data_IF_892413329036
#
_entry.id   IF_892413329036
#
_cell.length_a   1.000
_cell.length_b   1.000
_cell.length_c   1.000
_cell.angle_alpha   90.00
_cell.angle_beta   90.00
_cell.angle_gamma   90.00
#
_symmetry.space_group_name_H-M   'P 1'
#
loop_
_entity.id
_entity.type
_entity.pdbx_description
1 polymer ?
#
# COMPACT_ATOMS: atom_id res chain seq x y z
N UNK A 1 -1.50 10.91 13.19
CA UNK A 1 -1.31 9.67 12.00
C UNK A 1 -2.80 8.95 11.63
N UNK A 2 -3.13 9.11 11.00
CA UNK A 2 -4.95 8.54 10.32
C UNK A 2 -3.77 7.10 9.75
N UNK A 3 -4.25 5.33 10.84
CA UNK A 3 -4.20 4.61 10.28
C UNK A 3 -4.43 4.50 8.81
N UNK A 4 -3.69 3.20 8.07
CA UNK A 4 -3.80 2.97 7.10
C UNK A 4 -5.21 1.99 6.60
N UNK A 5 -5.94 2.09 5.91
CA UNK A 5 -6.90 0.76 5.46
C UNK A 5 -6.38 -0.02 4.79
N UNK A 6 -6.31 -1.47 5.64
CA UNK A 6 -5.58 -2.16 4.87
C UNK A 6 -6.40 -3.60 4.53
N UNK A 7 -7.21 -3.66 3.73
CA UNK A 7 -8.13 -4.28 3.31
C UNK A 7 -7.56 -5.86 2.68
N UNK A 8 -8.37 -6.91 2.66
CA UNK A 8 -7.28 -8.09 1.58
C UNK A 8 -7.13 -7.60 -0.04
N UNK A 9 -6.83 -8.02 -0.85
CA UNK A 9 -6.47 -7.53 -2.43
C UNK A 9 -8.06 -7.72 -2.89
N UNK A 10 -8.34 -7.54 -3.50
CA UNK A 10 -10.00 -7.39 -4.17
C UNK A 10 -10.14 -9.18 -4.98
N UNK A 11 -10.85 -9.25 -4.78
CA UNK A 11 -11.55 -10.69 -5.46
C UNK A 11 -12.54 -9.99 -6.95
N UNK A 12 -12.72 -10.68 -8.23
CA UNK A 12 -13.33 -10.02 -8.75
C UNK A 12 -14.59 -9.66 -8.41
N UNK A 13 -15.26 -10.31 -7.79
CA UNK A 13 -16.64 -9.97 -7.00
C UNK A 13 -17.06 -8.91 -6.54
N UNK A 14 -15.33 -8.48 -5.65
CA UNK A 14 -15.39 -7.06 -4.64
C UNK A 14 -14.68 -6.08 -4.74
N UNK A 15 -14.33 -6.18 -6.22
CA UNK A 15 -13.74 -4.71 -7.51
C UNK A 15 -15.07 -3.21 -6.81
N UNK A 16 -15.98 -3.86 -7.08
CA UNK A 16 -17.18 -2.96 -7.11
C UNK A 16 -16.92 -1.88 -5.13
N UNK A 17 -16.82 -3.15 -4.55
CA UNK A 17 -16.87 -2.66 -2.59
C UNK A 17 -15.71 -1.94 -2.46
N UNK A 18 -13.94 -2.31 -3.07
CA UNK A 18 -12.92 -1.36 -3.01
C UNK A 18 -13.06 -0.15 -3.62
N UNK A 19 -13.48 0.02 -5.01
CA UNK A 19 -13.66 1.45 -5.18
C UNK A 19 -14.75 1.81 -4.74
N UNK A 20 -15.90 1.64 -4.05
CA UNK A 20 -16.92 2.64 -3.40
C UNK A 20 -15.83 2.63 -1.95
N UNK A 21 -15.25 2.17 -1.29
CA UNK A 21 -14.64 2.42 -0.09
C UNK A 21 -13.26 3.10 -0.22
N UNK A 22 -12.66 3.19 -1.44
CA UNK A 22 -11.76 4.33 -1.71
C UNK A 22 -12.61 5.59 -1.93
N UNK A 23 -14.16 5.60 -2.23
CA UNK A 23 -14.51 6.80 -2.67
C UNK A 23 -15.09 7.26 -1.28
N UNK A 24 -15.55 6.47 -0.58
CA UNK A 24 -16.09 7.31 0.88
C UNK A 24 -15.36 7.58 1.68
N UNK A 25 -13.89 6.50 1.64
CA UNK A 25 -13.28 7.38 2.83
C UNK A 25 -12.03 8.72 1.99
N UNK A 26 -12.72 9.01 0.62
CA UNK A 26 -11.78 10.04 0.47
C UNK A 26 -10.17 9.52 0.45
N UNK A 27 -10.06 8.43 -0.11
CA UNK A 27 -8.45 8.20 -0.15
C UNK A 27 -7.94 8.59 -1.42
N UNK A 28 -6.66 9.45 -1.20
CA UNK A 28 -5.77 9.81 -2.07
C UNK A 28 -4.96 8.89 -2.75
N UNK A 29 -4.52 7.67 -1.89
CA UNK A 29 -3.35 6.78 -2.33
C UNK A 29 -3.34 5.34 -1.96
N UNK A 30 -3.50 4.59 -2.97
CA UNK A 30 -3.54 3.33 -2.86
C UNK A 30 -2.16 2.68 -3.01
N UNK A 31 -1.64 1.65 -1.84
CA UNK A 31 -0.64 1.07 -1.93
C UNK A 31 -0.56 -0.19 -2.06
N UNK A 32 -0.11 -1.01 -3.18
CA UNK A 32 -0.25 -2.64 -4.08
C UNK A 32 0.82 -3.03 -3.74
N UNK A 33 1.08 -4.27 -2.95
CA UNK A 33 2.50 -4.87 -2.44
C UNK A 33 2.66 -6.34 -3.01
N UNK A 34 1.95 -6.62 -4.40
CA UNK A 34 1.80 -7.76 -4.32
C UNK A 34 1.87 -7.71 -6.48
N UNK A 35 2.09 -8.87 -7.17
CA UNK A 35 2.15 -9.16 -8.51
C UNK A 35 0.63 -9.59 -8.56
N UNK A 36 0.02 -9.49 -9.62
CA UNK A 36 -1.19 -10.38 -9.67
C UNK A 36 -1.08 -11.49 -9.77
N UNK A 37 -0.14 -12.07 -10.26
CA UNK A 37 -0.06 -13.73 -10.27
C UNK A 37 1.92 -13.56 -9.59
N UNK A 38 1.74 -15.22 -8.44
CA UNK A 38 2.66 -15.00 -8.38
C UNK A 38 3.09 -16.58 -8.31
N UNK A 39 4.10 -17.51 -8.77
CA UNK A 39 4.40 -18.49 -9.02
C UNK A 39 3.09 -19.52 -9.44
N UNK A 40 2.71 -18.78 -10.60
CA UNK A 40 1.40 -19.39 -11.39
C UNK A 40 0.20 -19.31 -10.45
N UNK A 41 -0.06 -18.55 -9.21
CA UNK A 41 -1.08 -18.29 -8.57
C UNK A 41 -1.69 -17.12 -8.02
N UNK A 42 -2.66 -16.86 -8.30
CA UNK A 42 -3.62 -15.75 -8.45
C UNK A 42 -3.81 -15.20 -6.87
N UNK A 43 -3.04 -14.33 -6.64
CA UNK A 43 -2.51 -13.11 -5.36
C UNK A 43 -3.92 -12.18 -5.43
N UNK A 44 -4.01 -11.54 -6.42
CA UNK A 44 -5.16 -10.29 -6.56
C UNK A 44 -5.12 -10.38 -7.63
N UNK A 45 -6.65 -10.34 -8.07
CA UNK A 45 -7.22 -9.95 -9.09
C UNK A 45 -7.12 -8.30 -9.76
N UNK A 46 -6.99 -8.26 -11.14
CA UNK A 46 -6.61 -6.96 -11.89
C UNK A 46 -8.12 -6.39 -11.07
N UNK A 47 -7.75 -4.73 -10.37
CA UNK A 47 -9.49 -4.17 -9.84
C UNK A 47 -9.21 -2.74 -11.35
N UNK A 48 -8.35 -2.56 -11.80
CA UNK A 48 -8.44 -1.46 -12.11
C UNK A 48 -8.51 -0.93 -14.15
N UNK A 49 -8.78 -0.17 -14.65
CA UNK A 49 -9.37 -0.67 -16.01
C UNK A 49 -7.22 0.11 -16.80
N UNK A 50 -7.47 -0.16 -17.95
CA UNK A 50 -5.97 0.12 -18.88
C UNK A 50 -6.97 1.72 -19.95
N UNK A 51 -8.13 1.64 -19.33
CA UNK A 51 -8.60 3.47 -19.89
C UNK A 51 -9.62 3.74 -19.30
N UNK A 52 -10.93 3.33 -19.36
CA UNK A 52 -11.71 3.93 -18.52
C UNK A 52 -12.83 2.22 -18.51
N UNK A 53 -13.57 2.12 -17.11
CA UNK A 53 -14.07 1.42 -17.02
C UNK A 53 -15.56 1.58 -15.82
N UNK A 54 -16.52 1.26 -15.78
CA UNK A 54 -17.63 1.31 -14.97
C UNK A 54 -17.48 0.31 -13.86
N UNK A 55 -17.07 0.44 -12.34
CA UNK A 55 -17.90 -0.41 -11.93
C UNK A 55 -18.98 0.07 -10.34
N UNK A 56 -20.15 -0.42 -11.22
CA UNK A 56 -21.01 -0.11 -10.24
C UNK A 56 -21.58 1.42 -10.85
N UNK A 57 -21.68 2.14 -9.85
CA UNK A 57 -21.84 3.59 -9.84
C UNK A 57 -20.56 4.74 -10.19
N UNK A 58 -19.72 3.69 -9.85
CA UNK A 58 -18.36 4.19 -9.79
C UNK A 58 -17.56 4.47 -11.18
N UNK A 59 -17.22 5.45 -12.19
CA UNK A 59 -16.41 5.40 -13.64
C UNK A 59 -15.07 5.88 -12.85
N UNK A 60 -13.95 4.73 -13.37
CA UNK A 60 -12.77 5.10 -12.84
C UNK A 60 -11.80 5.34 -14.66
N UNK A 61 -10.71 6.28 -14.83
CA UNK A 61 -10.33 6.76 -15.94
C UNK A 61 -8.63 6.57 -15.90
N UNK A 62 -8.46 5.92 -16.25
CA UNK A 62 -6.54 6.00 -16.15
C UNK A 62 -6.10 7.57 -16.62
N UNK A 63 -5.57 8.20 -16.06
CA UNK A 63 -5.07 9.54 -16.72
C UNK A 63 -3.42 9.35 -16.70
N UNK A 64 -2.40 8.47 -15.48
CA UNK A 64 -1.23 8.36 -16.17
C UNK A 64 -1.01 7.12 -15.90
N UNK A 65 0.33 6.43 -16.23
CA UNK A 65 0.71 5.88 -16.32
C UNK A 65 2.07 5.68 -16.01
N UNK A 66 2.65 5.69 -14.75
CA UNK A 66 4.67 5.85 -14.77
C UNK A 66 4.98 4.51 -14.48
N UNK A 67 5.46 3.19 -15.12
CA UNK A 67 6.39 2.57 -15.01
C UNK A 67 8.06 2.41 -14.87
N UNK A 68 8.39 2.33 -13.81
CA UNK A 68 9.35 2.51 -13.00
C UNK A 68 9.91 0.72 -12.95
N UNK A 69 11.63 0.38 -12.89
CA UNK A 69 12.29 -0.74 -12.40
C UNK A 69 11.55 -1.45 -11.24
N UNK A 70 10.77 -1.43 -10.40
CA UNK A 70 10.77 -1.69 -8.85
C UNK A 70 9.07 -1.69 -8.70
N UNK A 71 8.36 -0.28 -9.40
CA UNK A 71 7.21 -0.10 -8.74
C UNK A 71 6.84 0.37 -10.24
N UNK A 72 5.20 0.45 -10.14
CA UNK A 72 4.28 1.03 -11.14
C UNK A 72 3.44 1.97 -10.86
N UNK A 73 3.25 3.41 -11.10
CA UNK A 73 2.66 4.16 -10.25
C UNK A 73 1.28 4.38 -11.46
N UNK A 74 -0.11 4.60 -11.02
CA UNK A 74 -1.82 4.48 -11.96
C UNK A 74 -2.17 5.96 -11.48
N UNK A 75 -2.03 6.37 -11.71
CA UNK A 75 -3.30 8.29 -11.74
C UNK A 75 -4.86 8.14 -12.24
N UNK A 76 -5.84 7.66 -11.43
CA UNK A 76 -6.77 7.22 -12.08
C UNK A 76 -7.98 8.69 -11.33
N UNK A 77 -8.76 8.95 -12.13
CA UNK A 77 -10.15 9.92 -12.07
C UNK A 77 -11.18 8.99 -11.82
N UNK A 78 -11.83 9.30 -10.31
CA UNK A 78 -13.11 8.74 -10.33
C UNK A 78 -14.06 9.86 -10.27
N UNK A 79 -15.23 9.62 -10.78
CA UNK A 79 -15.76 9.66 -11.03
C UNK A 79 -17.61 8.71 -10.52
N UNK A 80 -18.58 9.95 -9.58
CA UNK A 80 -19.69 8.59 -9.18
C UNK A 80 -20.87 9.65 -9.24
N UNK A 81 -21.86 8.55 -10.42
CA UNK A 81 -22.92 9.13 -10.55
C UNK A 81 -23.99 9.70 -9.28
N UNK A 82 -24.59 10.79 -9.96
CA UNK A 82 -25.07 11.52 -8.75
C UNK A 82 -24.27 12.74 -8.35
N UNK A 83 -22.99 12.72 -7.83
CA UNK A 83 -21.99 13.60 -7.46
C UNK A 83 -20.88 14.29 -8.47
N UNK A 84 -20.86 15.65 -8.09
CA UNK A 84 -20.59 16.87 -9.14
C UNK A 84 -18.78 16.32 -8.88
N UNK A 85 -18.16 15.96 -7.66
CA UNK A 85 -16.90 15.81 -7.91
C UNK A 85 -16.56 14.63 -8.06
N UNK A 86 -15.19 15.03 -8.76
CA UNK A 86 -14.31 14.26 -9.01
C UNK A 86 -12.84 13.49 -7.95
N UNK A 87 -12.93 13.10 -8.22
CA UNK A 87 -11.84 12.09 -6.99
C UNK A 87 -10.28 11.77 -7.67
N UNK A 88 -9.38 12.18 -7.32
CA UNK A 88 -7.93 11.62 -7.98
C UNK A 88 -7.54 10.74 -7.29
N UNK A 89 -6.97 9.52 -7.47
CA UNK A 89 -6.32 8.57 -6.67
C UNK A 89 -5.22 8.00 -7.55
N UNK A 90 -4.10 7.79 -6.79
CA UNK A 90 -2.83 7.76 -7.08
C UNK A 90 -2.52 5.78 -6.35
N UNK A 91 -2.51 4.90 -7.62
CA UNK A 91 -1.94 3.43 -7.30
C UNK A 91 -0.77 3.46 -7.28
N UNK A 92 0.02 3.22 -6.44
CA UNK A 92 1.49 2.47 -6.02
C UNK A 92 1.85 0.96 -5.97
N UNK A 93 1.98 0.50 -7.44
CA UNK A 93 2.75 -0.70 -7.27
C UNK A 93 3.71 -1.43 -7.51
N UNK A 94 4.26 -1.80 -6.13
CA UNK A 94 5.08 -2.15 -5.76
C UNK A 94 5.50 -4.06 -6.50
N UNK A 95 6.56 -3.83 -7.56
CA UNK A 95 6.38 -5.26 -8.11
C UNK A 95 7.69 -6.24 -7.93
N UNK A 96 8.68 -5.71 -7.15
CA UNK A 96 9.99 -6.23 -7.21
C UNK A 96 10.15 -7.24 -5.55
N UNK A 97 8.74 -7.07 -4.68
CA UNK A 97 8.91 -8.03 -3.10
C UNK A 97 8.68 -9.36 -4.08
N UNK A 98 9.99 -10.13 -3.07
CA UNK A 98 10.81 -11.56 -3.53
C UNK A 98 8.91 -12.34 -3.20
N UNK A 99 8.79 -13.78 -3.98
CA UNK A 99 7.94 -14.78 -3.71
C UNK A 99 8.14 -15.30 -2.42
N UNK A 100 9.05 -15.20 -2.25
CA UNK A 100 9.70 -16.10 -1.24
C UNK A 100 10.52 -15.45 0.07
N UNK A 101 9.81 -15.10 1.14
CA UNK A 101 10.98 -14.44 1.97
C UNK A 101 10.53 -12.47 1.78
N UNK A 102 11.92 -11.47 1.95
CA UNK A 102 11.90 -10.90 2.40
C UNK A 102 12.74 -10.16 1.18
N UNK A 103 12.75 -8.69 0.29
CA UNK A 103 13.76 -8.32 -0.31
C UNK A 103 15.46 -8.55 0.39
N UNK A 104 16.50 -8.66 -0.69
CA UNK A 104 17.55 -8.78 -0.16
C UNK A 104 18.31 -7.29 0.33
N UNK A 105 17.52 -6.40 -0.13
CA UNK A 105 17.93 -5.01 0.32
C UNK A 105 16.77 -3.71 0.60
N UNK A 106 16.86 -3.52 1.61
CA UNK A 106 15.80 -2.65 1.70
C UNK A 106 15.19 -1.30 0.88
N UNK A 107 16.74 -1.04 0.33
CA UNK A 107 16.60 0.18 -1.05
C UNK A 107 15.53 0.57 -1.44
N UNK A 108 15.21 -0.09 -2.54
CA UNK A 108 14.15 -0.16 -3.12
C UNK A 108 12.67 -0.10 -2.46
N UNK A 109 12.46 -0.23 -1.48
CA UNK A 109 11.22 -0.42 -1.07
C UNK A 109 11.11 0.87 -0.03
N UNK A 110 12.04 1.43 0.40
CA UNK A 110 12.15 2.76 1.07
C UNK A 110 12.23 3.63 0.36
N UNK A 111 12.54 3.78 -0.72
CA UNK A 111 12.93 4.47 -2.00
C UNK A 111 11.40 4.85 -1.92
N UNK A 112 10.62 3.68 -2.96
CA UNK A 112 8.80 2.84 -2.65
C UNK A 112 8.49 4.00 -1.99
N UNK A 113 8.36 3.73 -0.51
CA UNK A 113 7.97 4.08 1.08
C UNK A 113 7.79 5.53 0.89
N UNK A 114 8.92 6.36 0.52
CA UNK A 114 9.22 8.08 0.83
C UNK A 114 8.76 8.13 -0.82
N UNK A 115 8.76 7.62 -1.79
CA UNK A 115 8.16 8.19 -2.93
C UNK A 115 6.69 8.29 -3.01
N UNK A 116 5.68 7.59 -1.71
CA UNK A 116 4.33 7.24 -1.66
C UNK A 116 4.02 8.64 -0.55
N UNK A 117 4.67 8.71 0.35
CA UNK A 117 4.68 9.88 1.17
C UNK A 117 4.55 11.29 0.69
N UNK A 118 5.81 11.47 -0.33
CA UNK A 118 6.30 12.49 -1.04
C UNK A 118 4.84 12.98 -1.57
N UNK A 119 3.99 11.50 -1.98
CA UNK A 119 2.93 12.15 -3.53
C UNK A 119 1.65 11.88 -2.94
N UNK A 120 1.46 11.62 -1.17
CA UNK A 120 0.10 12.01 -0.57
C UNK A 120 -0.05 13.25 0.18
N UNK A 121 -0.76 13.76 0.27
CA UNK A 121 -1.33 15.13 0.08
C UNK A 121 -1.70 14.74 2.17
N UNK A 122 -1.12 15.72 3.14
CA UNK A 122 -1.02 15.33 4.62
C UNK A 122 -2.95 15.49 4.55
N UNK A 123 -3.54 16.45 3.75
CA UNK A 123 -5.09 16.33 4.21
C UNK A 123 -5.91 15.66 3.55
N UNK A 124 -4.86 14.79 2.58
CA UNK A 124 -6.14 13.45 1.82
C UNK A 124 -6.66 12.27 3.12
N UNK A 125 -7.34 11.80 2.75
CA UNK A 125 -8.17 10.37 3.49
C UNK A 125 -6.71 9.28 3.60
N UNK A 126 -6.94 8.27 4.78
CA UNK A 126 -6.47 7.08 4.52
C UNK A 126 -5.81 6.49 3.72
N UNK A 127 -4.63 6.56 3.69
CA UNK A 127 -3.86 5.66 2.64
C UNK A 127 -4.20 4.00 2.92
N UNK A 128 -4.58 3.70 1.55
CA UNK A 128 -5.13 2.04 1.29
C UNK A 128 -3.51 0.99 1.06
N UNK A 129 -3.78 0.41 1.97
CA UNK A 129 -2.40 -0.36 1.64
C UNK A 129 -3.10 -1.39 1.75
N UNK A 130 -2.58 -2.92 0.30
CA UNK A 130 -2.84 -4.28 0.60
C UNK A 130 -1.74 -4.75 -0.20
N UNK A 131 -1.78 -6.53 -0.09
CA UNK A 131 -1.39 -7.05 -0.92
C UNK A 131 -2.04 -8.17 -1.19
N UNK A 132 -1.76 -9.53 -1.08
CA UNK A 132 -2.68 -10.61 -1.53
C UNK A 132 -3.94 -11.14 0.32
N UNK A 133 -3.52 -11.37 0.92
CA UNK A 133 -4.19 -11.45 2.49
C UNK A 133 -4.56 -10.10 3.43
N UNK A 134 -3.74 -8.91 2.77
CA UNK A 134 -3.77 -7.52 4.05
C UNK A 134 -3.12 -7.77 4.71
N UNK A 135 -2.16 -8.69 4.82
CA UNK A 135 -1.09 -9.15 5.69
C UNK A 135 0.32 -9.11 5.80
N UNK A 136 1.52 -9.54 6.30
CA UNK A 136 3.05 -9.76 5.98
C UNK A 136 3.28 -8.56 5.40
N UNK A 137 3.34 -8.70 4.39
CA UNK A 137 3.48 -7.04 3.22
C UNK A 137 2.91 -6.15 3.35
N UNK A 138 1.85 -6.29 3.76
CA UNK A 138 1.31 -5.05 3.81
C UNK A 138 1.59 -4.31 5.62
N UNK A 139 1.67 -5.38 6.68
CA UNK A 139 2.43 -5.24 7.84
C UNK A 139 3.76 -4.47 7.90
N UNK A 140 4.70 -4.83 7.32
CA UNK A 140 6.07 -4.56 7.04
C UNK A 140 6.23 -3.12 6.59
N UNK A 141 5.87 -3.08 5.57
CA UNK A 141 5.25 -1.69 4.92
C UNK A 141 5.13 -0.63 5.87
N UNK A 142 3.84 -0.62 6.84
CA UNK A 142 3.09 0.24 7.62
C UNK A 142 4.28 0.30 8.71
N UNK A 143 5.02 -0.54 9.01
CA UNK A 143 6.27 -0.73 10.51
C UNK A 143 7.15 0.46 9.63
N UNK A 144 7.57 0.15 8.81
CA UNK A 144 8.63 0.70 8.56
C UNK A 144 8.20 2.09 7.61
N UNK A 145 7.16 2.47 7.29
CA UNK A 145 6.48 3.73 7.09
C UNK A 145 6.13 4.77 8.39
N UNK A 146 5.72 3.99 9.37
CA UNK A 146 5.77 4.89 10.79
C UNK A 146 6.84 4.45 11.57
N UNK A 147 8.29 4.00 11.54
CA UNK A 147 9.60 4.05 11.71
C UNK A 147 10.21 5.11 11.24
N UNK A 148 9.84 5.36 10.14
CA UNK A 148 10.66 6.52 9.17
C UNK A 148 10.32 7.35 9.67
N UNK A 149 8.74 7.64 10.00
CA UNK A 149 8.15 9.23 10.50
C UNK A 149 9.21 8.99 11.94
N UNK A 150 9.20 7.88 12.98
CA UNK A 150 9.73 8.53 14.03
C UNK A 150 11.18 8.34 14.20
N UNK A 151 11.96 7.93 13.22
CA UNK A 151 13.21 8.66 12.88
C UNK A 151 13.79 9.94 12.50
N UNK A 152 12.83 10.57 11.32
CA UNK A 152 12.74 11.96 11.11
C UNK A 152 12.39 13.05 12.28
N UNK A 153 11.40 12.30 13.21
CA UNK A 153 10.60 13.59 13.84
C UNK A 153 11.33 13.40 15.64
N UNK A 154 11.23 12.20 15.74
CA UNK A 154 12.19 11.97 17.34
C UNK A 154 13.43 11.13 16.88
N UNK A 155 13.98 11.09 16.42
CA UNK A 155 15.41 10.24 16.17
C UNK A 155 15.59 9.19 16.94
N UNK A 156 14.32 7.95 17.19
CA UNK A 156 14.28 7.13 17.46
C UNK A 156 13.37 6.12 16.80
N UNK A 157 13.76 4.54 17.31
CA UNK A 157 12.58 3.73 16.45
C UNK A 157 12.61 2.49 17.57
N UNK A 158 11.07 2.42 17.36
CA UNK A 158 10.48 1.61 18.58
C UNK A 158 9.59 0.52 17.78
N UNK A 159 10.41 -0.45 17.01
CA UNK A 159 9.69 -1.62 15.69
C UNK A 159 8.93 -2.17 16.80
N UNK A 160 9.44 -2.81 17.95
CA UNK A 160 8.73 -3.50 19.14
C UNK A 160 7.24 -3.51 19.65
N UNK A 161 7.15 -2.21 20.04
CA UNK A 161 5.73 -1.29 20.40
C UNK A 161 5.11 -1.24 19.04
N UNK A 162 6.04 -0.71 17.69
CA UNK A 162 4.99 -0.71 16.56
C UNK A 162 4.38 -2.21 16.16
N UNK A 163 4.81 -3.14 15.85
CA UNK A 163 4.22 -4.43 16.01
C UNK A 163 3.08 -4.76 16.58
N UNK A 164 3.36 -4.87 18.11
CA UNK A 164 2.71 -4.48 19.17
C UNK A 164 1.32 -4.07 19.35
N UNK A 165 1.41 -3.02 18.27
CA UNK A 165 -0.27 -1.72 18.90
C UNK A 165 -0.63 -2.43 17.20
N UNK A 166 -0.18 -2.82 16.21
CA UNK A 166 -0.65 -3.22 14.92
C UNK A 166 -1.46 -4.94 15.18
N UNK A 167 -0.62 -5.49 16.02
CA UNK A 167 -1.49 -6.81 16.05
C UNK A 167 -2.39 -6.91 16.78
N UNK A 168 -2.91 -5.80 18.07
CA UNK A 168 -3.84 -5.50 18.60
C UNK A 168 -5.01 -4.72 17.81
N UNK A 169 -4.77 -4.40 16.76
CA UNK A 169 -5.70 -3.65 15.82
C UNK A 169 -6.43 -4.95 15.05
N UNK A 170 -5.56 -5.26 14.49
CA UNK A 170 -5.71 -6.90 13.25
C UNK A 170 -4.94 -7.58 14.06
N UNK A 171 -5.70 -8.96 13.94
CA UNK A 171 -4.82 -10.19 14.65
C UNK A 171 -4.34 -10.82 12.96
N UNK A 172 -3.01 -11.30 13.21
CA UNK A 172 -2.11 -11.80 12.04
C UNK A 172 -1.43 -10.56 11.14
N UNK A 173 -1.72 -9.34 11.11
CA UNK A 173 -0.57 -8.54 10.09
C UNK A 173 0.68 -8.58 10.07
N UNK A 174 1.31 -9.40 10.84
CA UNK A 174 2.70 -9.73 10.59
C UNK A 174 2.21 -11.28 10.70
N UNK A 175 2.52 -12.02 9.80
CA UNK A 175 2.44 -13.70 8.95
C UNK A 175 3.51 -14.72 9.26
N UNK A 176 4.66 -13.73 9.80
CA UNK A 176 6.18 -14.96 9.60
C UNK A 176 7.08 -14.33 10.22
N UNK A 177 8.45 -15.32 11.32
CA UNK A 177 9.14 -15.19 11.68
C UNK A 177 10.44 -14.50 10.93
N UNK A 178 10.01 -14.36 9.50
CA UNK A 178 10.98 -13.95 8.62
C UNK A 178 11.32 -12.38 8.26
N UNK A 179 11.10 -11.81 9.33
CA UNK A 179 11.08 -10.29 9.58
C UNK A 179 12.20 -9.88 10.23
N UNK A 180 13.49 -10.39 9.33
CA UNK A 180 14.70 -9.68 9.46
C UNK A 180 14.88 -8.23 8.42
N UNK A 181 13.84 -7.55 7.88
CA UNK A 181 14.11 -6.34 7.24
C UNK A 181 13.47 -5.65 7.96
N UNK A 182 12.95 -5.38 8.99
CA UNK A 182 12.70 -4.03 10.20
C UNK A 182 13.46 -3.84 10.85
N UNK A 183 14.02 -5.44 11.46
CA UNK A 183 14.66 -5.43 12.39
C UNK A 183 16.22 -5.09 11.73
N UNK A 184 16.66 -5.66 10.53
CA UNK A 184 17.95 -5.51 9.76
C UNK A 184 18.15 -3.69 9.71
N UNK A 185 17.02 -3.29 9.16
CA UNK A 185 16.87 -1.83 8.02
C UNK A 185 17.49 -0.99 9.39
N UNK A 186 17.22 -1.36 10.69
CA UNK A 186 17.24 -0.07 11.54
C UNK A 186 18.18 -0.54 12.52
N UNK A 187 18.76 -2.46 12.60
CA UNK A 187 19.99 -2.88 13.04
C UNK A 187 21.26 -2.31 12.41
N UNK A 188 21.29 -2.37 11.35
CA UNK A 188 22.77 -2.04 10.12
C UNK A 188 22.61 -0.51 10.76
N UNK A 189 21.90 0.41 10.95
CA UNK A 189 21.88 1.94 11.13
C UNK A 189 22.51 1.86 12.38
N UNK A 190 24.24 2.18 12.79
CA UNK A 190 24.76 3.27 13.83
C UNK A 190 24.22 4.62 13.37
N UNK A 191 23.11 5.26 13.80
CA UNK A 191 23.08 6.45 13.65
C UNK A 191 24.37 7.23 13.83
N UNK A 192 24.84 7.78 13.06
CA UNK A 192 26.12 8.79 13.45
C UNK A 192 26.37 9.63 12.39
#
# INVERSE_FOLDING_TARGET
MVLPLCPIGPKQESVYDFWRMVWQENCFSIVMITKLVEIGRVKCCKYWPDDSEMYGDIKITLLKLDTLSEYTVRTFALERMGYSAKHEVRQFHFTSWPEHGVPYHATGLLAFIRRVKASTPPDAGPVVVHCSVGAGRTGCYIVLDVMLDMAECEGVVDIYNCVKTLCSRRINMIQTEVNGLAYSTFQGGKIK
#
